data_IF_395041268841
#
_entry.id   IF_395041268841
#
_cell.length_a   1.000
_cell.length_b   1.000
_cell.length_c   1.000
_cell.angle_alpha   90.00
_cell.angle_beta   90.00
_cell.angle_gamma   90.00
#
_symmetry.space_group_name_H-M   'P 1'
#
loop_
_entity.id
_entity.type
_entity.pdbx_description
1 polymer ?
#
# COMPACT_ATOMS: atom_id res chain seq x y z
N UNK A 1 -4.41 5.73 -13.62
CA UNK A 1 -4.75 6.63 -12.05
C UNK A 1 -4.60 5.57 -10.92
N UNK A 2 -3.81 5.38 -9.59
CA UNK A 2 -4.36 4.41 -8.81
C UNK A 2 -5.50 5.05 -7.52
N UNK A 3 -6.30 4.11 -7.51
CA UNK A 3 -7.80 4.90 -7.14
C UNK A 3 -7.20 4.62 -5.59
N UNK A 4 -7.54 5.74 -4.62
CA UNK A 4 -7.59 5.68 -3.23
C UNK A 4 -9.10 5.08 -3.29
N UNK A 5 -9.18 4.17 -2.38
CA UNK A 5 -10.87 3.36 -1.70
C UNK A 5 -11.11 4.42 -1.20
N UNK A 6 -12.40 4.69 -0.83
CA UNK A 6 -13.29 5.49 -0.36
C UNK A 6 -13.79 4.70 1.18
N UNK A 7 -13.77 4.83 2.31
CA UNK A 7 -14.45 4.85 3.50
C UNK A 7 -13.19 4.01 4.61
N UNK A 8 -12.21 4.77 3.92
CA UNK A 8 -10.80 3.79 4.92
C UNK A 8 -10.54 5.13 5.99
N UNK A 9 -9.90 4.54 6.98
CA UNK A 9 -9.79 5.26 8.29
C UNK A 9 -8.32 6.31 7.65
N UNK A 10 -8.89 7.54 8.33
CA UNK A 10 -7.53 8.77 8.17
C UNK A 10 -6.03 8.25 8.75
N UNK A 11 -5.41 8.97 8.56
CA UNK A 11 -3.79 8.81 9.39
C UNK A 11 -3.96 9.80 10.70
N UNK A 12 -2.82 10.02 11.16
CA UNK A 12 -3.20 10.64 12.59
C UNK A 12 -3.28 12.22 12.48
N UNK A 13 -3.46 12.50 10.83
CA UNK A 13 -3.82 14.12 10.72
C UNK A 13 -5.15 14.23 10.12
N UNK A 14 -6.09 13.22 10.47
CA UNK A 14 -7.27 12.96 10.19
C UNK A 14 -8.12 13.56 8.47
N UNK A 15 -7.47 13.13 8.10
CA UNK A 15 -7.58 13.62 6.70
C UNK A 15 -7.67 11.81 5.62
N UNK A 16 -9.10 11.85 5.56
CA UNK A 16 -9.59 11.29 4.80
C UNK A 16 -9.76 11.03 3.32
N UNK A 17 -9.19 9.37 2.87
CA UNK A 17 -9.54 9.54 1.57
C UNK A 17 -10.50 10.31 0.44
N UNK A 18 -11.25 10.73 1.36
CA UNK A 18 -12.17 11.44 0.36
C UNK A 18 -11.96 12.98 0.29
N UNK A 19 -11.34 13.64 0.82
CA UNK A 19 -10.75 14.97 0.65
C UNK A 19 -9.84 15.00 -0.59
N UNK A 20 -8.99 13.79 -1.13
CA UNK A 20 -8.06 13.78 -1.98
C UNK A 20 -8.60 13.04 -3.82
N UNK A 21 -10.01 12.43 -3.04
CA UNK A 21 -10.93 11.91 -4.35
C UNK A 21 -11.84 12.80 -4.57
N UNK A 22 -12.58 13.93 -3.87
CA UNK A 22 -13.45 14.91 -4.54
C UNK A 22 -12.72 16.12 -4.06
N UNK A 23 -11.27 16.00 -4.40
CA UNK A 23 -10.52 17.19 -4.71
C UNK A 23 -10.71 18.58 -5.82
N UNK A 24 -10.81 18.98 -5.78
CA UNK A 24 -10.89 20.58 -6.94
C UNK A 24 -9.60 20.25 -7.34
N UNK A 25 -9.65 21.08 -8.90
CA UNK A 25 -8.86 21.24 -9.77
C UNK A 25 -7.41 22.20 -9.44
N UNK A 26 -8.19 23.42 -8.15
CA UNK A 26 -6.77 23.96 -7.47
C UNK A 26 -6.36 23.25 -6.99
N UNK A 27 -7.00 22.50 -5.81
CA UNK A 27 -6.42 21.62 -4.71
C UNK A 27 -5.43 20.26 -5.15
N UNK A 28 -6.04 20.08 -6.60
CA UNK A 28 -4.55 18.88 -7.36
C UNK A 28 -3.63 19.52 -8.02
N UNK A 29 -3.70 20.79 -8.40
CA UNK A 29 -3.03 21.85 -8.57
C UNK A 29 -1.69 21.83 -7.68
N UNK A 30 -2.31 22.08 -6.24
CA UNK A 30 -1.44 22.48 -5.59
C UNK A 30 -0.54 21.76 -4.78
N UNK A 31 -0.97 20.22 -5.10
CA UNK A 31 -0.87 18.86 -4.63
C UNK A 31 -0.15 18.32 -5.35
N UNK A 32 -0.16 18.65 -6.91
CA UNK A 32 1.13 18.31 -7.95
C UNK A 32 2.21 19.21 -7.48
N UNK A 33 2.52 20.66 -7.21
CA UNK A 33 3.59 21.31 -6.92
C UNK A 33 3.85 20.88 -5.68
N UNK A 34 3.21 20.64 -4.83
CA UNK A 34 4.07 19.73 -3.30
C UNK A 34 4.31 18.52 -3.78
N UNK A 35 4.12 17.64 -3.99
CA UNK A 35 5.04 16.60 -4.67
C UNK A 35 5.93 16.33 -4.92
N UNK A 36 6.17 17.52 -6.50
CA UNK A 36 7.15 17.46 -6.91
C UNK A 36 8.18 18.45 -6.33
N UNK A 37 7.86 19.43 -5.29
CA UNK A 37 8.89 20.25 -4.37
C UNK A 37 9.40 19.21 -3.27
N UNK A 38 8.32 18.05 -2.72
CA UNK A 38 8.77 17.22 -2.21
C UNK A 38 9.89 16.41 -2.72
N UNK A 39 9.34 15.76 -4.00
CA UNK A 39 10.71 15.18 -4.62
C UNK A 39 11.96 15.66 -5.43
N UNK A 40 11.85 17.12 -5.49
CA UNK A 40 13.35 17.61 -5.69
C UNK A 40 14.03 17.76 -4.78
N UNK A 41 13.54 18.41 -3.07
CA UNK A 41 13.98 18.43 -2.07
C UNK A 41 14.37 17.35 -1.70
N UNK A 42 13.93 16.36 -2.29
CA UNK A 42 14.31 15.15 -1.00
C UNK A 42 13.65 14.99 0.22
N UNK A 43 12.68 15.85 0.20
CA UNK A 43 12.14 16.49 1.83
C UNK A 43 10.60 15.95 2.04
N UNK A 44 10.15 15.15 3.01
CA UNK A 44 8.93 15.24 3.37
C UNK A 44 8.56 15.57 4.92
N UNK A 45 6.71 16.25 4.88
CA UNK A 45 6.66 16.71 5.91
C UNK A 45 6.96 15.94 7.36
N UNK A 46 7.40 16.47 8.43
CA UNK A 46 7.67 16.01 9.56
C UNK A 46 6.51 14.75 10.49
N UNK A 47 5.38 15.31 10.00
CA UNK A 47 3.88 14.62 10.48
C UNK A 47 3.83 13.30 9.73
N UNK A 48 4.16 12.94 8.35
CA UNK A 48 3.92 11.97 7.45
C UNK A 48 5.10 10.98 7.83
N UNK A 49 6.28 11.24 8.74
CA UNK A 49 7.32 10.41 9.50
C UNK A 49 6.44 9.35 10.58
N UNK A 50 5.43 9.66 11.17
CA UNK A 50 4.65 8.65 11.67
C UNK A 50 3.28 8.12 11.46
N UNK A 51 3.20 7.25 12.22
CA UNK A 51 1.71 6.46 11.91
C UNK A 51 0.88 6.02 13.01
N UNK A 52 -0.38 6.01 13.19
CA UNK A 52 -1.18 5.17 14.38
C UNK A 52 -1.06 3.85 13.94
N UNK A 53 -1.02 3.09 14.98
CA UNK A 53 -1.12 1.99 14.97
C UNK A 53 -1.48 0.93 16.08
N UNK A 54 -2.71 0.46 14.92
CA UNK A 54 -3.57 -0.24 15.47
C UNK A 54 -3.33 -2.06 16.01
N UNK A 55 -4.11 -2.33 16.54
CA UNK A 55 -3.65 -3.86 17.62
C UNK A 55 -5.46 -4.47 16.78
N UNK A 56 -5.05 -5.53 15.25
CA UNK A 56 -6.15 -6.00 14.91
C UNK A 56 -6.38 -7.52 15.82
N UNK A 57 -7.09 -8.20 16.47
CA UNK A 57 -6.81 -9.56 16.72
C UNK A 57 -6.87 -10.56 15.92
N UNK A 58 -6.33 -11.79 15.78
CA UNK A 58 -6.10 -13.31 14.61
C UNK A 58 -7.84 -13.27 14.94
N UNK A 59 -8.32 -14.23 14.08
CA UNK A 59 -9.56 -15.26 14.32
C UNK A 59 -8.74 -16.55 14.98
N UNK A 60 -9.70 -16.99 16.02
CA UNK A 60 -9.44 -17.99 16.65
C UNK A 60 -8.15 -17.92 17.22
N UNK A 61 -7.60 -17.08 17.96
CA UNK A 61 -6.90 -16.86 19.04
C UNK A 61 -6.86 -16.13 20.17
N UNK A 62 -6.18 -16.60 21.67
CA UNK A 62 -6.61 -15.78 22.62
C UNK A 62 -6.17 -14.68 22.65
N UNK A 63 -7.19 -13.89 23.28
CA UNK A 63 -6.78 -12.22 23.10
C UNK A 63 -5.88 -11.71 24.51
N UNK A 64 -5.78 -12.83 25.47
CA UNK A 64 -4.31 -12.26 26.61
C UNK A 64 -3.30 -12.45 26.21
N UNK A 65 -3.29 -13.52 24.77
CA UNK A 65 -1.51 -13.38 24.13
C UNK A 65 -1.49 -12.06 23.31
N UNK A 66 0.01 -11.01 23.02
CA UNK A 66 -0.11 -10.15 22.33
C UNK A 66 0.71 -10.75 20.84
N UNK A 67 0.58 -12.00 20.93
CA UNK A 67 1.09 -12.34 19.54
C UNK A 67 -0.04 -12.87 18.86
N UNK A 68 -1.49 -12.58 19.35
CA UNK A 68 -2.59 -12.94 19.01
C UNK A 68 -3.21 -11.52 18.14
N UNK A 69 -2.20 -10.71 18.11
CA UNK A 69 -2.55 -8.96 17.08
C UNK A 69 -1.67 -9.11 16.12
N UNK A 70 -2.59 -8.31 15.23
CA UNK A 70 -1.81 -7.75 14.33
C UNK A 70 -1.71 -6.73 13.80
N UNK A 71 -0.71 -5.56 14.43
CA UNK A 71 -0.25 -4.28 14.21
C UNK A 71 -0.92 -3.70 12.64
N UNK A 72 -1.30 -2.87 12.82
CA UNK A 72 -1.60 -2.20 11.37
C UNK A 72 -1.28 -0.50 11.96
N UNK A 73 -0.50 -0.09 10.69
CA UNK A 73 0.27 0.77 10.44
C UNK A 73 -1.06 2.37 9.71
N UNK A 74 -1.78 2.92 10.12
CA UNK A 74 -2.37 4.17 9.37
C UNK A 74 -1.74 5.02 9.12
N UNK A 75 -0.97 5.36 7.91
CA UNK A 75 -0.37 5.97 6.84
C UNK A 75 -1.45 7.12 6.83
N UNK A 76 -0.78 8.37 7.26
CA UNK A 76 -1.62 9.63 6.19
C UNK A 76 -1.30 9.45 4.83
N UNK A 77 -3.27 10.14 4.43
CA UNK A 77 -3.80 9.72 2.98
C UNK A 77 -3.25 10.43 2.11
N UNK A 78 -2.61 11.45 2.17
CA UNK A 78 -1.84 12.35 1.07
C UNK A 78 -0.14 11.69 1.04
N UNK A 79 0.26 10.62 2.13
CA UNK A 79 1.70 10.06 1.74
C UNK A 79 1.65 8.95 1.11
N UNK A 80 0.26 7.84 1.12
CA UNK A 80 -0.34 6.77 0.73
C UNK A 80 -0.30 7.12 -0.95
N UNK A 81 -1.09 8.34 -1.08
CA UNK A 81 -0.97 8.97 -2.52
C UNK A 81 0.16 8.74 -3.37
N UNK A 82 1.17 9.77 -2.53
CA UNK A 82 2.59 9.79 -3.44
C UNK A 82 3.36 8.53 -3.34
N UNK A 83 3.18 7.49 -2.37
CA UNK A 83 3.63 6.01 -2.42
C UNK A 83 3.44 5.55 -3.94
N UNK A 84 1.82 5.81 -3.81
CA UNK A 84 1.32 4.83 -5.12
C UNK A 84 1.65 5.69 -6.31
N UNK A 85 1.88 7.00 -6.59
CA UNK A 85 2.45 7.46 -7.83
C UNK A 85 4.12 7.19 -7.99
N UNK A 86 5.21 6.69 -6.82
CA UNK A 86 6.19 5.96 -6.98
C UNK A 86 5.69 4.88 -7.10
N UNK A 87 5.46 4.03 -6.83
CA UNK A 87 5.34 2.66 -6.92
C UNK A 87 4.37 2.47 -8.30
N UNK A 88 3.48 2.94 -8.25
CA UNK A 88 3.56 3.09 -10.22
C UNK A 88 4.26 3.18 -11.26
N UNK A 89 5.42 4.36 -10.99
CA UNK A 89 6.68 4.07 -11.98
C UNK A 89 7.52 3.20 -11.38
N UNK A 90 7.68 2.57 -10.25
CA UNK A 90 9.07 1.90 -10.26
C UNK A 90 8.38 0.49 -10.21
N UNK A 91 7.20 -0.05 -10.27
CA UNK A 91 6.83 -1.09 -10.62
C UNK A 91 7.10 -2.17 -12.23
N UNK A 92 6.85 -1.64 -13.07
CA UNK A 92 7.33 -2.35 -14.09
C UNK A 92 8.95 -2.52 -14.23
N UNK A 93 9.43 -2.06 -13.69
CA UNK A 93 10.96 -2.23 -13.76
C UNK A 93 11.51 -3.10 -12.89
N UNK A 94 10.83 -2.93 -11.68
CA UNK A 94 10.84 -4.19 -10.50
C UNK A 94 10.64 -5.52 -11.11
N UNK A 95 9.41 -5.27 -12.01
CA UNK A 95 8.66 -7.06 -11.85
C UNK A 95 9.47 -7.53 -12.79
N UNK A 96 9.88 -6.93 -14.03
CA UNK A 96 10.71 -7.14 -15.00
C UNK A 96 12.18 -8.23 -14.49
N UNK A 97 12.21 -7.86 -13.82
CA UNK A 97 13.48 -8.40 -12.62
C UNK A 97 13.34 -9.34 -11.72
N UNK A 98 12.40 -9.79 -11.35
CA UNK A 98 11.67 -10.62 -10.43
C UNK A 98 11.88 -11.92 -10.92
N UNK A 99 12.30 -13.45 -9.97
CA UNK A 99 12.27 -14.69 -10.79
C UNK A 99 10.59 -15.00 -11.03
N UNK A 100 10.42 -16.07 -11.46
CA UNK A 100 9.13 -16.22 -12.06
C UNK A 100 8.70 -17.50 -10.49
N UNK A 101 9.23 -17.54 -10.12
CA UNK A 101 8.79 -18.01 -8.68
C UNK A 101 8.39 -16.93 -7.63
N UNK A 102 8.58 -15.64 -8.14
CA UNK A 102 8.00 -14.76 -7.06
C UNK A 102 6.32 -15.04 -7.27
N UNK A 103 5.21 -15.15 -7.01
CA UNK A 103 3.90 -15.48 -7.18
C UNK A 103 3.35 -14.09 -6.06
N UNK A 104 3.69 -13.73 -5.02
CA UNK A 104 3.12 -12.75 -4.26
C UNK A 104 3.47 -11.41 -4.68
N UNK A 105 2.24 -10.49 -4.41
CA UNK A 105 2.59 -8.75 -4.82
C UNK A 105 2.99 -8.40 -6.30
N UNK A 106 2.59 -9.34 -7.07
CA UNK A 106 3.34 -9.60 -8.87
C UNK A 106 1.81 -8.57 -9.26
N UNK A 107 1.84 -8.05 -10.47
CA UNK A 107 0.38 -7.91 -11.48
C UNK A 107 0.65 -8.76 -12.43
N UNK A 108 0.18 -9.74 -12.17
CA UNK A 108 -0.08 -11.19 -13.24
C UNK A 108 -1.83 -11.08 -13.26
N UNK A 109 -2.43 -10.98 -14.73
CA UNK A 109 -3.76 -11.17 -14.55
C UNK A 109 -3.72 -12.72 -14.07
N UNK A 110 -4.30 -13.49 -13.51
CA UNK A 110 -4.65 -15.30 -13.17
C UNK A 110 -3.72 -16.32 -12.27
N UNK A 111 -3.68 -15.59 -10.99
CA UNK A 111 -2.54 -15.86 -10.27
C UNK A 111 -3.51 -16.55 -8.97
N UNK A 112 -4.09 -17.37 -8.94
CA UNK A 112 -4.90 -17.72 -7.96
C UNK A 112 -3.76 -19.13 -7.04
N UNK A 113 -3.58 -17.94 -5.85
CA UNK A 113 -2.27 -18.91 -5.10
C UNK A 113 -2.05 -20.63 -5.56
N UNK A 114 -0.54 -20.78 -6.35
CA UNK A 114 -0.28 -22.25 -6.30
C UNK A 114 0.07 -22.58 -5.32
N UNK A 115 -1.65 -23.51 -4.93
CA UNK A 115 -1.57 -23.94 -3.55
C UNK A 115 -0.79 -25.53 -3.86
N UNK A 116 0.90 -25.95 -3.97
CA UNK A 116 0.55 -27.57 -3.51
C UNK A 116 1.59 -28.29 -4.52
N UNK A 117 2.52 -28.02 -4.63
CA UNK A 117 3.01 -29.15 -5.34
C UNK A 117 2.17 -30.63 -5.56
N UNK A 118 1.63 -30.99 -6.66
CA UNK A 118 1.97 -32.43 -6.94
C UNK A 118 2.77 -32.33 -8.43
N UNK A 119 3.94 -33.11 -8.08
CA UNK A 119 4.46 -33.70 -9.31
C UNK A 119 4.50 -34.78 -9.51
N UNK A 120 3.52 -35.20 -11.02
CA UNK A 120 3.30 -36.25 -11.21
C UNK A 120 4.56 -36.79 -12.04
N UNK A 121 5.33 -37.71 -11.47
CA UNK A 121 5.86 -38.50 -12.00
C UNK A 121 5.39 -39.47 -13.26
N UNK A 122 5.81 -39.38 -15.04
CA UNK A 122 5.38 -40.19 -15.56
C UNK A 122 5.67 -41.12 -15.25
N UNK A 123 4.60 -42.51 -14.90
CA UNK A 123 4.98 -43.88 -15.57
C UNK A 123 5.16 -44.07 -16.81
N UNK A 124 6.50 -44.28 -17.22
CA UNK A 124 6.48 -45.44 -18.33
C UNK A 124 8.09 -46.73 -17.95
#
# INVERSE_FOLDING_TARGET
>A
MSKLKPGKSPGRDNIHPEFVIHQSTTTSGWLCAFYTSCYQRLKLPKTWHGASVIALPKPNKPAEDPKSYRPISLLCVPFKFLERMIHSRIEPVVDSQLPREQAGFRRRPGNTTLSGHRGQLPEQ
#
